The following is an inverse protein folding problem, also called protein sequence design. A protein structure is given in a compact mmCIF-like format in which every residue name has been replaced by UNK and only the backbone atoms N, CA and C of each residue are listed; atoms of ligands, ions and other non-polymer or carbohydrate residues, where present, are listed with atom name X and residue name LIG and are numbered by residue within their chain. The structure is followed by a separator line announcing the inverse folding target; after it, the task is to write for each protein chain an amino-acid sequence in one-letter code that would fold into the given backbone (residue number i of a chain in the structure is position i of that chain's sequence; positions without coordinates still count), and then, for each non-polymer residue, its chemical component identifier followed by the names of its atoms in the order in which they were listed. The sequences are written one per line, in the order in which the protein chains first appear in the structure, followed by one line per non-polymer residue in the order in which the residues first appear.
data_IF_263855963084
#
_entry.id   IF_263855963084
#
_cell.length_a   1.000
_cell.length_b   1.000
_cell.length_c   1.000
_cell.angle_alpha   90.00
_cell.angle_beta   90.00
_cell.angle_gamma   90.00
#
_symmetry.space_group_name_H-M   'P 1'
#
loop_
_entity.id
_entity.type
_entity.pdbx_description
1 polymer ?
#
# COMPACT_ATOMS: atom_id res chain seq x y z
N UNK A 1 -10.54 -14.92 -37.10
CA UNK A 1 -9.39 -15.96 -36.59
C UNK A 1 -9.65 -15.85 -35.22
N UNK A 2 -9.41 -14.77 -34.23
CA UNK A 2 -9.14 -14.30 -33.02
C UNK A 2 -10.57 -14.33 -32.08
N UNK A 3 -11.47 -14.02 -33.12
CA UNK A 3 -12.85 -14.24 -32.69
C UNK A 3 -13.66 -15.49 -32.52
N UNK A 4 -12.83 -16.38 -33.08
CA UNK A 4 -13.50 -18.13 -32.71
C UNK A 4 -12.48 -18.26 -32.33
N UNK A 5 -11.71 -17.89 -31.73
CA UNK A 5 -10.70 -18.91 -30.42
C UNK A 5 -11.17 -18.39 -29.26
N UNK A 6 -11.87 -16.87 -29.14
CA UNK A 6 -12.51 -16.20 -27.85
C UNK A 6 -14.07 -16.70 -27.70
N UNK A 7 -14.36 -17.65 -28.57
CA UNK A 7 -15.80 -18.00 -28.45
C UNK A 7 -16.13 -19.56 -27.77
N UNK A 8 -14.13 -19.83 -27.68
CA UNK A 8 -14.47 -21.72 -27.50
C UNK A 8 -14.48 -21.28 -25.72
N UNK A 9 -15.93 -22.06 -25.19
CA UNK A 9 -15.65 -22.31 -23.97
C UNK A 9 -14.46 -23.19 -23.46
N UNK A 10 -13.95 -22.41 -22.41
CA UNK A 10 -12.63 -22.94 -22.21
C UNK A 10 -13.17 -23.79 -21.21
N UNK A 11 -12.34 -25.14 -21.67
CA UNK A 11 -12.61 -26.35 -20.81
C UNK A 11 -11.82 -26.50 -19.51
N UNK A 12 -12.82 -26.61 -18.63
CA UNK A 12 -12.18 -26.40 -17.96
C UNK A 12 -11.56 -27.94 -17.46
N UNK A 13 -10.23 -28.21 -16.95
CA UNK A 13 -9.67 -29.60 -16.57
C UNK A 13 -10.27 -29.96 -15.14
N UNK A 14 -10.88 -31.11 -15.39
CA UNK A 14 -10.71 -31.59 -13.96
C UNK A 14 -10.07 -31.43 -12.80
N UNK A 15 -9.98 -30.77 -12.23
CA UNK A 15 -8.99 -30.67 -11.10
C UNK A 15 -8.32 -32.37 -10.86
N UNK A 16 -7.02 -32.01 -10.94
CA UNK A 16 -6.43 -33.72 -10.10
C UNK A 16 -5.87 -33.45 -8.57
N UNK A 17 -5.53 -34.48 -8.29
CA UNK A 17 -4.88 -34.56 -6.76
C UNK A 17 -4.12 -33.64 -6.60
N UNK A 18 -3.19 -33.46 -7.27
CA UNK A 18 -1.95 -32.45 -7.28
C UNK A 18 -2.41 -30.64 -6.94
N UNK A 19 -3.13 -30.48 -7.94
CA UNK A 19 -4.25 -29.54 -7.57
C UNK A 19 -4.76 -29.29 -6.58
N UNK A 20 -5.54 -29.89 -5.82
CA UNK A 20 -5.91 -30.28 -4.15
C UNK A 20 -4.51 -29.75 -3.39
N UNK A 21 -3.74 -30.56 -3.33
CA UNK A 21 -2.51 -30.85 -2.70
C UNK A 21 -1.90 -29.23 -2.33
N UNK A 22 -1.78 -28.51 -4.35
CA UNK A 22 -1.64 -27.39 -4.01
C UNK A 22 -1.83 -26.39 -3.71
N UNK A 23 -3.06 -25.88 -3.54
CA UNK A 23 -4.38 -25.12 -3.00
C UNK A 23 -3.85 -25.69 -1.69
N UNK A 24 -4.54 -26.93 -1.23
CA UNK A 24 -4.46 -26.65 0.53
C UNK A 24 -3.06 -26.61 0.95
N UNK A 25 -1.65 -26.53 0.69
CA UNK A 25 -0.16 -26.05 0.90
C UNK A 25 -0.44 -25.04 0.73
N UNK A 26 -0.60 -24.11 -0.36
CA UNK A 26 -0.54 -23.30 -0.43
C UNK A 26 -1.31 -22.07 0.90
N UNK A 27 -2.55 -22.49 0.98
CA UNK A 27 -4.11 -22.04 2.07
C UNK A 27 -3.24 -22.07 3.39
N UNK A 28 -3.15 -23.13 3.44
CA UNK A 28 -2.08 -23.45 5.07
C UNK A 28 -0.94 -22.24 5.34
N UNK A 29 -0.16 -22.72 4.11
CA UNK A 29 1.22 -21.45 4.32
C UNK A 29 0.76 -20.39 4.28
N UNK A 30 -0.66 -19.85 3.70
CA UNK A 30 -0.73 -18.20 3.76
C UNK A 30 -1.45 -17.88 5.01
N UNK A 31 -2.34 -19.10 5.92
CA UNK A 31 -2.93 -19.04 7.10
C UNK A 31 -1.16 -18.77 8.36
N UNK A 32 -0.66 -19.90 7.84
CA UNK A 32 0.44 -19.82 8.80
C UNK A 32 1.57 -18.10 8.73
N UNK A 33 1.47 -18.00 7.61
CA UNK A 33 2.47 -16.59 7.30
C UNK A 33 1.27 -15.30 7.89
N UNK A 34 0.26 -15.25 8.16
CA UNK A 34 0.03 -14.55 8.11
C UNK A 34 -0.84 -14.44 9.95
N UNK A 35 -0.58 -15.99 10.76
CA UNK A 35 -0.57 -15.78 12.01
C UNK A 35 0.85 -15.30 12.42
N UNK A 36 1.82 -15.70 11.78
CA UNK A 36 3.44 -15.03 12.09
C UNK A 36 2.84 -13.59 11.81
N UNK A 37 2.75 -13.27 10.95
CA UNK A 37 2.84 -11.60 10.85
C UNK A 37 1.76 -11.05 11.87
N UNK A 38 0.85 -11.32 11.99
CA UNK A 38 0.05 -10.66 13.46
C UNK A 38 0.58 -10.65 14.60
N UNK A 39 1.34 -11.77 15.24
CA UNK A 39 2.23 -12.01 16.39
C UNK A 39 3.71 -10.84 16.05
N UNK A 40 4.35 -10.90 15.13
CA UNK A 40 5.22 -9.97 14.79
C UNK A 40 4.26 -8.31 14.88
N UNK A 41 3.37 -7.75 14.31
CA UNK A 41 2.53 -6.62 13.89
C UNK A 41 2.18 -6.36 15.29
N UNK A 42 1.21 -7.07 16.80
CA UNK A 42 1.91 -6.54 18.19
C UNK A 42 2.95 -6.42 18.49
N UNK A 43 3.90 -7.37 18.67
CA UNK A 43 5.36 -7.09 18.89
C UNK A 43 6.44 -5.91 18.43
N UNK A 44 6.24 -5.90 16.92
CA UNK A 44 6.03 -4.53 16.35
C UNK A 44 5.78 -3.23 16.64
N UNK A 45 4.22 -3.35 16.78
CA UNK A 45 3.83 -1.87 17.52
C UNK A 45 3.78 -1.67 18.64
N UNK A 46 4.10 -2.69 19.78
CA UNK A 46 4.65 -2.29 20.99
C UNK A 46 5.79 -2.00 21.18
N UNK A 47 6.42 -2.52 20.37
CA UNK A 47 8.11 -1.74 20.27
C UNK A 47 8.26 -0.63 19.73
N UNK A 48 8.11 0.15 18.21
CA UNK A 48 7.46 1.87 18.10
C UNK A 48 6.54 2.61 19.25
N UNK A 49 6.02 1.91 19.34
CA UNK A 49 5.32 2.30 20.62
C UNK A 49 6.17 3.41 21.90
N UNK A 50 6.83 2.02 22.31
CA UNK A 50 8.08 2.64 23.18
C UNK A 50 9.51 3.44 22.62
N UNK A 51 9.19 3.74 21.58
CA UNK A 51 9.92 4.76 21.03
C UNK A 51 9.07 5.88 21.07
N UNK A 52 9.13 6.70 21.90
CA UNK A 52 8.59 8.07 22.08
C UNK A 52 8.90 8.96 21.55
N UNK A 53 8.79 8.89 20.33
CA UNK A 53 9.12 9.79 19.05
C UNK A 53 7.55 9.67 18.67
N UNK A 54 6.48 10.88 19.21
CA UNK A 54 5.65 11.53 18.63
C UNK A 54 6.33 11.50 17.31
N UNK A 55 5.38 10.82 16.54
CA UNK A 55 5.26 10.68 15.09
C UNK A 55 4.39 12.20 14.71
N UNK A 56 4.95 13.28 14.38
CA UNK A 56 4.53 14.32 13.98
C UNK A 56 3.37 14.08 12.86
N UNK A 57 2.31 14.49 12.41
CA UNK A 57 1.65 14.67 11.33
C UNK A 57 2.42 14.92 10.46
N UNK A 58 2.30 13.49 9.66
CA UNK A 58 3.31 13.73 8.57
C UNK A 58 2.76 14.50 7.09
N UNK A 59 3.34 15.01 5.79
CA UNK A 59 2.40 15.45 4.92
C UNK A 59 1.91 14.88 3.93
N UNK A 60 2.93 13.30 4.14
CA UNK A 60 2.22 12.05 3.30
C UNK A 60 0.83 11.48 3.80
N UNK A 61 0.59 12.21 4.76
CA UNK A 61 -0.81 11.46 5.48
C UNK A 61 -1.56 12.64 5.66
N UNK A 62 -1.84 13.52 4.71
CA UNK A 62 -2.72 14.64 4.40
C UNK A 62 -3.87 14.07 3.95
N UNK A 63 -4.94 14.56 4.77
CA UNK A 63 -6.26 14.26 4.45
C UNK A 63 -7.50 15.54 4.78
N UNK A 64 -6.90 16.47 3.81
CA UNK A 64 -7.24 17.93 4.06
C UNK A 64 -8.18 17.79 2.73
N UNK A 65 -9.33 18.91 2.80
CA UNK A 65 -10.12 18.80 1.42
C UNK A 65 -10.02 18.57 0.17
N UNK A 66 -11.06 17.90 -0.06
CA UNK A 66 -10.57 16.53 -1.32
C UNK A 66 -10.03 15.22 -1.22
N UNK A 67 -8.95 15.22 -0.29
CA UNK A 67 -7.97 14.54 0.14
C UNK A 67 -8.34 13.56 0.95
N UNK A 68 -8.03 12.20 1.04
CA UNK A 68 -8.30 11.34 2.85
C UNK A 68 -9.38 10.28 2.11
N UNK A 69 -10.39 10.18 3.50
CA UNK A 69 -10.96 8.89 3.00
C UNK A 69 -10.02 6.96 3.84
N UNK A 70 -11.23 6.25 3.77
CA UNK A 70 -10.33 4.79 4.12
C UNK A 70 -9.15 4.58 3.18
N UNK A 71 -9.38 4.66 2.34
CA UNK A 71 -8.02 4.03 1.06
C UNK A 71 -7.10 5.33 0.99
N UNK A 72 -7.07 6.52 1.78
CA UNK A 72 -6.08 7.69 1.39
C UNK A 72 -4.43 7.16 0.77
N UNK A 73 -4.31 5.90 2.13
CA UNK A 73 -2.63 5.33 1.54
C UNK A 73 -2.94 4.77 0.44
N UNK A 74 -3.80 4.30 -0.63
CA UNK A 74 -3.85 4.05 -1.70
C UNK A 74 -3.31 5.10 -2.64
N UNK A 75 -4.05 6.37 -2.80
CA UNK A 75 -4.18 7.37 -3.54
C UNK A 75 -3.35 8.14 -2.97
N UNK A 76 -2.33 8.40 -2.51
CA UNK A 76 -0.69 9.03 -2.48
C UNK A 76 0.60 8.71 -2.77
N UNK A 77 1.19 9.41 -3.23
CA UNK A 77 2.76 9.09 -3.65
C UNK A 77 3.45 8.84 -2.61
N UNK A 78 3.33 9.02 -1.30
CA UNK A 78 4.46 9.24 -0.10
C UNK A 78 3.87 7.68 0.50
N UNK A 79 2.97 7.28 0.15
CA UNK A 79 2.82 5.90 0.82
C UNK A 79 3.18 4.90 0.01
N UNK A 80 3.28 4.69 -1.25
CA UNK A 80 4.59 3.87 -1.50
C UNK A 80 6.00 3.93 -1.88
N UNK A 81 5.93 2.56 -1.47
CA UNK A 81 6.94 2.31 -1.24
C UNK A 81 8.31 2.34 -1.92
N UNK A 82 7.96 2.21 -3.56
CA UNK A 82 8.56 2.49 -4.73
C UNK A 82 9.05 3.96 -4.84
N UNK A 83 8.23 5.04 -4.02
CA UNK A 83 8.03 6.57 -4.09
C UNK A 83 8.76 7.22 -2.69
N UNK A 84 9.94 6.06 -2.23
CA UNK A 84 10.55 6.44 -0.96
C UNK A 84 11.37 8.14 -1.54
N UNK A 85 11.95 8.38 -2.01
CA UNK A 85 12.65 9.29 -1.88
C UNK A 85 12.14 10.64 -2.63
N UNK A 86 10.55 10.58 -3.10
CA UNK A 86 9.83 11.57 -2.97
C UNK A 86 9.06 11.99 -1.76
N UNK A 87 8.56 10.64 -0.89
CA UNK A 87 7.99 10.79 0.36
C UNK A 87 8.55 11.68 1.25
N UNK A 88 9.92 11.26 1.05
CA UNK A 88 10.99 12.12 2.21
C UNK A 88 11.55 13.21 2.11
N UNK A 89 11.28 13.65 0.26
CA UNK A 89 11.03 15.46 0.29
C UNK A 89 9.70 16.22 0.70
N UNK A 90 8.44 15.16 0.63
CA UNK A 90 7.61 15.87 0.96
C UNK A 90 7.63 15.50 2.39
N UNK A 91 7.61 14.91 2.90
CA UNK A 91 8.24 15.28 4.21
C UNK A 91 9.05 16.25 4.94
N UNK A 92 10.03 16.57 4.11
CA UNK A 92 10.77 17.89 4.42
C UNK A 92 10.33 18.75 3.93
N UNK A 93 8.98 19.02 3.22
CA UNK A 93 8.95 20.18 2.43
C UNK A 93 7.43 20.59 2.56
N UNK A 94 6.70 19.79 3.83
CA UNK A 94 5.49 19.77 3.78
C UNK A 94 4.65 19.59 2.93
N UNK A 95 4.70 19.09 2.06
CA UNK A 95 3.87 19.12 0.90
C UNK A 95 3.53 17.52 0.63
N UNK A 96 2.53 17.26 -0.10
CA UNK A 96 1.40 16.25 0.02
C UNK A 96 0.80 16.14 -1.70
N UNK A 97 1.78 14.80 -2.46
CA UNK A 97 0.80 14.47 -4.13
C UNK A 97 0.14 13.24 -3.93
N UNK A 98 -1.04 13.35 -4.26
CA UNK A 98 -2.22 12.32 -3.94
C UNK A 98 -3.47 12.38 -4.52
N UNK A 99 -4.08 11.37 -5.01
CA UNK A 99 -5.67 12.01 -5.84
C UNK A 99 -6.29 12.49 -5.37
N UNK A 100 -6.88 13.94 -5.39
CA UNK A 100 -7.79 15.13 -5.24
C UNK A 100 -9.21 14.70 -6.14
N UNK A 101 -10.10 14.73 -5.37
CA UNK A 101 -11.41 14.74 -5.53
C UNK A 101 -12.05 15.93 -5.57
N UNK A 102 -12.08 15.73 -7.23
CA UNK A 102 -13.10 17.70 -7.76
C UNK A 102 -14.53 17.44 -8.32
N UNK A 103 -14.82 18.60 -8.54
CA UNK A 103 -16.55 18.38 -9.32
C UNK A 103 -16.05 17.14 -10.46
N UNK A 104 -15.03 17.69 -11.38
CA UNK A 104 -14.52 16.79 -12.62
C UNK A 104 -14.28 15.73 -11.90
N UNK A 105 -14.15 14.70 -11.25
CA UNK A 105 -13.49 13.81 -11.01
C UNK A 105 -12.98 14.06 -10.55
N UNK A 106 -11.55 12.94 -10.23
CA UNK A 106 -10.26 12.87 -9.58
C UNK A 106 -9.16 13.41 -10.17
N UNK A 107 -8.46 13.85 -9.92
CA UNK A 107 -7.26 14.90 -10.08
C UNK A 107 -5.60 14.66 -9.83
N UNK A 108 -4.81 14.07 -9.85
CA UNK A 108 -3.58 13.48 -9.42
C UNK A 108 -2.60 15.49 -9.01
N UNK A 109 -2.56 15.41 -8.26
CA UNK A 109 -1.78 16.88 -7.66
C UNK A 109 -1.07 17.67 -6.43
N UNK A 110 -0.23 18.30 -6.91
CA UNK A 110 0.59 18.40 -5.35
C UNK A 110 0.49 19.58 -4.61
N UNK A 111 -0.05 19.20 -3.10
CA UNK A 111 -0.25 20.44 -2.72
C UNK A 111 0.47 21.01 -1.55
N UNK A 112 0.82 21.72 -0.62
CA UNK A 112 1.16 22.39 0.46
C UNK A 112 0.13 22.24 1.80
N UNK A 113 1.04 21.62 2.77
CA UNK A 113 -0.09 20.81 3.65
C UNK A 113 0.56 21.84 4.79
N UNK A 114 -0.12 23.17 4.90
CA UNK A 114 -0.23 24.05 6.00
C UNK A 114 -1.01 23.83 7.30
N UNK A 115 -2.10 23.16 6.93
CA UNK A 115 -2.72 22.49 8.21
C UNK A 115 -2.19 21.96 9.55
N UNK A 116 -1.16 21.19 9.35
CA UNK A 116 0.04 21.07 10.43
C UNK A 116 0.70 22.02 11.20
N UNK A 117 0.91 23.15 10.95
CA UNK A 117 1.39 24.47 11.56
C UNK A 117 2.78 24.08 11.20
N UNK A 118 3.28 23.26 11.05
CA UNK A 118 4.22 22.90 11.53
C UNK A 118 5.99 23.37 10.07
N UNK A 119 6.99 23.69 11.17
CA UNK A 119 8.17 24.39 10.21
C UNK A 119 9.42 22.87 10.01
N UNK A 120 8.47 21.99 8.74
CA UNK A 120 8.66 21.20 7.59
C UNK A 120 10.02 21.43 6.99
N UNK A 121 10.73 22.63 7.04
CA UNK A 121 11.82 23.33 6.51
C UNK A 121 13.14 23.02 7.82
N UNK A 122 12.76 22.34 8.71
CA UNK A 122 13.32 22.36 10.18
C UNK A 122 14.06 20.65 10.11
N UNK A 123 13.38 19.62 8.83
CA UNK A 123 13.80 17.99 9.04
C UNK A 123 15.25 18.25 7.89
N UNK A 124 15.87 17.70 8.46
CA UNK A 124 17.23 17.57 7.59
C UNK A 124 16.37 16.04 6.84
N UNK A 125 17.10 15.73 5.74
CA UNK A 125 16.56 14.97 4.65
C UNK A 125 17.06 13.27 5.21
N UNK A 126 17.87 13.27 6.78
CA UNK A 126 18.04 12.20 7.52
C UNK A 126 16.80 12.07 8.41
N UNK A 127 16.50 13.09 8.95
CA UNK A 127 15.22 12.87 9.86
C UNK A 127 14.18 12.91 9.54
N UNK A 128 13.86 13.20 8.31
CA UNK A 128 12.88 12.89 7.04
C UNK A 128 12.47 11.49 7.24
N UNK A 129 13.59 10.88 6.77
CA UNK A 129 14.13 9.59 6.21
C UNK A 129 13.59 8.22 7.86
N UNK A 130 13.73 9.23 8.37
CA UNK A 130 13.74 8.32 9.93
C UNK A 130 12.23 8.74 10.31
N UNK A 131 11.23 9.89 10.17
CA UNK A 131 10.28 9.63 10.11
C UNK A 131 8.97 8.97 8.89
N UNK A 132 9.59 9.31 7.88
CA UNK A 132 9.17 8.09 6.52
C UNK A 132 9.19 6.93 7.07
N UNK A 133 10.41 6.03 7.50
CA UNK A 133 10.72 4.89 8.05
C UNK A 133 9.94 4.34 9.18
N UNK A 134 9.70 5.38 10.52
CA UNK A 134 8.43 4.84 10.98
C UNK A 134 6.79 5.14 10.99
N UNK A 135 6.58 5.64 10.15
CA UNK A 135 5.50 6.06 9.48
C UNK A 135 5.15 4.88 8.69
N UNK A 136 5.99 4.56 7.75
CA UNK A 136 5.47 3.26 6.90
C UNK A 136 5.54 1.94 7.68
N UNK A 137 6.28 2.02 8.69
CA UNK A 137 6.38 0.54 9.93
C UNK A 137 5.19 0.26 10.63
N UNK A 138 4.68 1.55 10.98
CA UNK A 138 3.12 1.54 11.77
C UNK A 138 2.01 1.60 10.74
N UNK A 139 2.06 1.87 9.80
CA UNK A 139 1.33 1.84 8.78
C UNK A 139 1.17 0.11 8.24
N UNK A 140 2.51 -0.65 7.87
CA UNK A 140 2.67 -2.11 7.42
C UNK A 140 1.59 -2.77 8.29
N UNK A 141 2.23 -2.89 9.82
CA UNK A 141 1.15 -3.66 10.86
C UNK A 141 -0.07 -3.07 10.97
N UNK A 142 -0.72 -2.42 10.23
CA UNK A 142 -2.43 -1.59 10.09
C UNK A 142 -3.06 -2.84 9.50
N UNK A 143 -4.68 -2.88 9.85
CA UNK A 143 -5.33 -3.70 9.23
C UNK A 143 -5.13 -3.26 7.67
N UNK A 144 -5.19 -2.19 6.99
CA UNK A 144 -5.37 -1.51 5.93
C UNK A 144 -3.80 -1.60 4.85
N UNK A 145 -2.79 -1.68 6.26
CA UNK A 145 -1.46 -1.76 5.44
C UNK A 145 -1.12 -0.88 4.44
N UNK A 146 0.13 -0.77 3.77
CA UNK A 146 0.85 -0.07 2.68
C UNK A 146 0.12 0.01 1.60
N UNK A 147 0.10 0.11 0.43
CA UNK A 147 -0.26 -0.18 -0.84
C UNK A 147 0.64 -1.13 -1.14
N UNK A 148 -0.03 -1.54 -2.52
CA UNK A 148 1.30 -2.99 -3.08
C UNK A 148 2.26 -1.66 -3.55
N UNK A 149 2.95 -2.32 -4.27
CA UNK A 149 4.59 -0.96 -5.10
C UNK A 149 3.89 -1.16 -6.51
N UNK A 150 3.95 0.43 -6.39
CA UNK A 150 3.79 0.67 -7.16
C UNK A 150 2.41 1.43 -7.95
N UNK A 151 1.58 1.10 -7.31
CA UNK A 151 0.07 1.39 -6.93
C UNK A 151 0.17 3.34 -6.82
N UNK A 152 0.95 4.17 -6.68
CA UNK A 152 0.97 5.54 -6.98
C UNK A 152 1.06 5.65 -8.61
N UNK A 153 1.80 5.09 -9.20
CA UNK A 153 2.08 5.14 -10.35
C UNK A 153 1.09 4.96 -11.54
N UNK A 154 -0.01 3.96 -11.04
CA UNK A 154 -1.39 3.90 -11.62
C UNK A 154 -2.32 4.99 -11.53
N UNK A 155 -2.10 5.73 -9.88
CA UNK A 155 -3.07 6.75 -9.81
C UNK A 155 -2.89 8.10 -10.65
N UNK A 156 -1.32 7.94 -11.27
CA UNK A 156 -1.28 9.51 -11.67
C UNK A 156 -1.16 8.79 -13.24
N UNK A 157 -2.15 7.64 -13.99
CA UNK A 157 -2.22 7.52 -15.03
C UNK A 157 -3.93 8.14 -15.58
N UNK A 158 -3.82 9.13 -16.35
CA UNK A 158 -5.03 10.04 -16.80
C UNK A 158 -6.71 8.60 -16.79
N UNK A 159 -6.48 7.63 -17.06
CA UNK A 159 -7.32 6.30 -17.25
C UNK A 159 -8.01 6.22 -16.32
N UNK A 160 -9.28 6.50 -16.16
CA UNK A 160 -10.12 6.39 -15.54
C UNK A 160 -10.28 4.56 -14.60
N UNK A 161 -10.88 3.88 -15.46
CA UNK A 161 -10.77 2.65 -15.38
C UNK A 161 -9.77 2.08 -14.49
N UNK A 162 -8.03 2.05 -14.76
CA UNK A 162 -7.02 1.44 -14.32
C UNK A 162 -7.01 2.35 -13.09
N UNK A 163 -7.36 3.58 -12.55
CA UNK A 163 -7.52 4.15 -11.47
C UNK A 163 -8.28 3.44 -10.62
N UNK A 164 -9.80 3.22 -10.90
CA UNK A 164 -11.06 2.26 -10.28
C UNK A 164 -10.23 1.03 -10.01
N UNK A 165 -9.61 0.14 -10.94
CA UNK A 165 -9.59 -1.03 -10.63
C UNK A 165 -7.89 -1.23 -9.86
N UNK A 166 -7.20 -0.25 -9.43
CA UNK A 166 -6.17 0.09 -8.20
C UNK A 166 -6.62 0.14 -7.21
N UNK A 167 -7.68 0.68 -7.11
CA UNK A 167 -8.07 1.25 -5.85
C UNK A 167 -8.98 0.23 -5.48
N UNK A 168 -10.21 -0.79 -6.05
CA UNK A 168 -10.69 -1.90 -5.91
C UNK A 168 -9.89 -2.88 -5.26
N UNK A 169 -8.32 -3.37 -6.04
CA UNK A 169 -7.43 -3.97 -5.30
C UNK A 169 -7.20 -3.99 -4.28
N UNK A 170 -6.67 -2.50 -3.85
CA UNK A 170 -6.22 -2.21 -2.61
C UNK A 170 -7.57 -2.23 -1.42
N UNK A 171 -8.99 -2.13 -2.03
CA UNK A 171 -9.89 -1.83 -1.06
C UNK A 171 -10.08 -3.68 -0.73
N UNK A 172 -10.06 -4.55 -1.70
CA UNK A 172 -10.02 -5.85 -1.00
C UNK A 172 -9.24 -6.62 -0.98
N UNK A 173 -8.03 -5.89 -0.05
CA UNK A 173 -6.90 -6.12 0.71
C UNK A 173 -5.58 -6.66 -0.30
N UNK A 174 -5.65 -6.11 -1.45
CA UNK A 174 -4.18 -6.72 -2.07
C UNK A 174 -2.94 -5.63 -2.03
N UNK A 175 -3.10 -5.25 -0.76
CA UNK A 175 -2.11 -4.34 0.03
C UNK A 175 -0.67 -5.11 -0.26
N UNK A 176 0.76 -4.60 0.75
CA UNK A 176 1.93 -4.77 0.57
C UNK A 176 1.94 -6.25 1.33
N UNK A 177 1.30 -5.98 2.14
CA UNK A 177 1.12 -7.36 3.26
C UNK A 177 0.62 -8.50 2.57
N UNK A 178 -0.20 -8.76 1.69
CA UNK A 178 -0.79 -9.15 1.04
C UNK A 178 0.73 -10.33 -0.15
N UNK A 179 0.79 -9.11 -1.10
CA UNK A 179 2.03 -9.56 -1.44
C UNK A 179 3.47 -10.31 -0.94
N UNK A 180 3.51 -9.59 0.28
CA UNK A 180 4.99 -10.28 0.99
C UNK A 180 3.98 -11.85 1.23
N UNK A 181 2.90 -12.14 1.89
CA UNK A 181 1.97 -13.40 2.12
C UNK A 181 2.48 -14.36 1.36
N UNK A 182 1.96 -13.93 -0.15
CA UNK A 182 2.10 -14.61 -1.35
C UNK A 182 3.50 -15.27 -1.96
N UNK A 183 4.39 -14.20 -1.69
CA UNK A 183 5.43 -14.21 -2.04
C UNK A 183 6.49 -15.23 -1.34
N UNK A 184 6.24 -15.27 0.26
CA UNK A 184 6.56 -16.19 0.93
C UNK A 184 6.08 -17.69 0.80
N UNK A 185 4.55 -17.88 0.54
CA UNK A 185 3.91 -19.24 0.48
C UNK A 185 4.27 -20.03 -0.65
N UNK A 186 5.32 -19.99 -1.77
CA UNK A 186 6.01 -20.70 -2.75
C UNK A 186 7.25 -21.21 -1.83
N UNK A 187 7.97 -20.27 -1.21
CA UNK A 187 9.43 -20.20 -0.34
C UNK A 187 9.01 -21.42 0.84
N UNK A 188 8.29 -21.48 1.55
CA UNK A 188 7.88 -22.27 2.16
C UNK A 188 7.36 -23.55 1.93
N UNK A 189 6.92 -23.92 0.72
CA UNK A 189 6.41 -25.17 0.11
C UNK A 189 7.58 -26.21 -0.46
N UNK A 190 8.69 -25.10 -1.19
CA UNK A 190 10.00 -25.77 -1.50
C UNK A 190 10.80 -26.30 -0.71
N UNK A 191 10.59 -26.47 0.65
CA UNK A 191 11.65 -26.81 1.89
C UNK A 191 10.63 -27.85 2.88
#
# INVERSE_FOLDING_TARGET
KIERELSQPIQREKWDRWDYVTVFTAATSGAIADHFTKGIDNNLSNWLDGFKIETPKVAIDYQGPGFGGRYHRGMSSGHDILRIFSAIWQIKNGTFTGLKQTPNGFEWVETTVNQYGNNFDTYSGFEAFLIWMKHHLSDFVTPDSLPFPGMSFLMELPDHEIRKFAIQMYSHGYNLRFILVQALSPALVEI
#
